data_IF_293631082881
#
_entry.id   IF_293631082881
#
_cell.length_a   1.000
_cell.length_b   1.000
_cell.length_c   1.000
_cell.angle_alpha   90.00
_cell.angle_beta   90.00
_cell.angle_gamma   90.00
#
_symmetry.space_group_name_H-M   'P 1'
#
loop_
_entity.id
_entity.type
_entity.pdbx_description
1 polymer ?
#
# COMPACT_ATOMS: atom_id res chain seq x y z
N UNK A 1 -53.50 23.23 -52.62
CA UNK A 1 -52.57 23.99 -51.36
C UNK A 1 -52.21 23.72 -50.45
N UNK A 2 -51.41 23.04 -49.64
CA UNK A 2 -51.07 22.45 -48.75
C UNK A 2 -49.97 23.15 -47.69
N UNK A 3 -50.26 23.61 -47.05
CA UNK A 3 -49.08 24.43 -45.96
C UNK A 3 -48.35 22.91 -44.97
N UNK A 4 -47.39 23.11 -45.76
CA UNK A 4 -46.49 22.05 -44.59
C UNK A 4 -46.16 23.34 -43.34
N UNK A 5 -46.56 23.00 -42.20
CA UNK A 5 -45.94 23.51 -40.67
C UNK A 5 -44.57 23.10 -40.40
N UNK A 6 -43.61 23.49 -40.67
CA UNK A 6 -41.94 22.74 -40.09
C UNK A 6 -41.78 23.07 -38.61
N UNK A 7 -42.01 22.31 -37.98
CA UNK A 7 -41.53 22.32 -36.19
C UNK A 7 -40.53 21.99 -36.07
N UNK A 8 -39.49 23.21 -35.84
CA UNK A 8 -38.12 23.19 -35.38
C UNK A 8 -38.48 22.58 -33.91
N UNK A 9 -37.46 21.84 -33.51
CA UNK A 9 -37.49 21.19 -31.84
C UNK A 9 -35.73 21.47 -31.76
N UNK A 10 -35.43 22.32 -30.96
CA UNK A 10 -34.43 23.00 -30.06
C UNK A 10 -34.39 22.02 -28.87
N UNK A 11 -33.45 21.03 -29.36
CA UNK A 11 -32.68 20.63 -27.67
C UNK A 11 -31.33 21.21 -27.46
N UNK A 12 -32.03 21.76 -26.13
CA UNK A 12 -30.98 22.43 -25.03
C UNK A 12 -30.50 21.24 -24.14
N UNK A 13 -29.11 21.45 -25.00
CA UNK A 13 -28.11 20.74 -24.32
C UNK A 13 -27.90 21.12 -23.21
N UNK A 14 -28.33 20.71 -21.84
CA UNK A 14 -27.65 21.24 -20.43
C UNK A 14 -26.68 20.78 -20.21
N UNK A 15 -25.64 21.67 -20.72
CA UNK A 15 -24.28 21.10 -19.71
C UNK A 15 -23.91 20.86 -18.44
N UNK A 16 -23.95 20.56 -17.70
CA UNK A 16 -23.68 19.96 -16.24
C UNK A 16 -22.77 20.75 -15.77
N UNK A 17 -22.79 22.00 -14.94
CA UNK A 17 -22.12 22.50 -14.45
C UNK A 17 -21.24 21.67 -13.54
N UNK A 18 -19.95 21.54 -13.75
CA UNK A 18 -19.15 20.66 -12.21
C UNK A 18 -19.26 21.83 -11.85
N UNK A 19 -19.78 21.89 -10.18
CA UNK A 19 -19.33 22.97 -9.15
C UNK A 19 -18.37 22.37 -8.93
N UNK A 20 -17.05 23.23 -8.79
CA UNK A 20 -16.04 23.24 -8.09
C UNK A 20 -16.66 22.54 -6.52
N UNK A 21 -15.41 21.55 -6.03
CA UNK A 21 -15.57 20.60 -4.71
C UNK A 21 -15.67 21.95 -3.56
N UNK A 22 -16.08 21.96 -2.61
CA UNK A 22 -16.41 22.21 -1.30
C UNK A 22 -15.30 22.93 -0.52
N UNK A 23 -14.72 24.04 0.18
CA UNK A 23 -13.71 24.07 1.04
C UNK A 23 -14.06 22.77 2.32
N UNK A 24 -15.11 22.82 2.64
CA UNK A 24 -14.85 21.43 3.02
C UNK A 24 -15.24 19.93 2.97
N UNK A 25 -15.00 19.92 1.58
CA UNK A 25 -15.25 18.92 1.11
C UNK A 25 -13.35 18.53 0.19
N UNK A 26 -12.79 19.49 0.24
CA UNK A 26 -11.28 19.74 -0.08
C UNK A 26 -10.61 19.20 1.65
N UNK A 27 -10.80 19.50 2.81
CA UNK A 27 -10.48 19.41 4.00
C UNK A 27 -10.85 18.41 4.91
N UNK A 28 -12.13 17.44 4.01
CA UNK A 28 -11.89 16.14 4.54
C UNK A 28 -11.53 15.10 3.46
N UNK A 29 -11.20 15.26 2.01
CA UNK A 29 -10.69 14.70 1.09
C UNK A 29 -8.67 14.77 1.40
N UNK A 30 -8.14 15.95 2.07
CA UNK A 30 -6.90 15.91 2.71
C UNK A 30 -6.94 15.28 3.91
N UNK A 31 -7.73 15.13 5.01
CA UNK A 31 -8.25 14.18 6.13
C UNK A 31 -7.60 13.02 5.94
N UNK A 32 -8.60 12.43 4.90
CA UNK A 32 -8.37 11.33 4.53
C UNK A 32 -7.22 10.74 3.98
N UNK A 33 -6.47 11.69 3.17
CA UNK A 33 -5.31 11.06 2.53
C UNK A 33 -4.44 11.07 3.23
N UNK A 34 -3.88 12.24 4.36
CA UNK A 34 -3.35 12.11 5.92
C UNK A 34 -3.15 11.20 6.86
N UNK A 35 -3.96 10.22 6.70
CA UNK A 35 -4.77 9.37 7.13
C UNK A 35 -4.16 7.78 6.69
N UNK A 36 -4.47 8.14 5.34
CA UNK A 36 -3.64 6.62 4.87
C UNK A 36 -2.18 6.63 4.12
N UNK A 37 -2.04 7.42 4.24
CA UNK A 37 -0.46 7.79 3.86
C UNK A 37 0.46 7.61 4.66
N UNK A 38 -0.04 8.04 6.32
CA UNK A 38 0.60 7.68 7.20
C UNK A 38 0.05 6.76 7.92
N UNK A 39 -0.94 5.95 7.95
CA UNK A 39 -1.42 5.06 8.54
C UNK A 39 -1.90 3.48 7.76
N UNK A 40 -2.85 3.09 6.88
CA UNK A 40 -2.63 1.42 6.18
C UNK A 40 -1.79 1.29 5.39
N UNK A 41 -1.75 2.65 4.37
CA UNK A 41 -0.81 2.68 3.18
C UNK A 41 0.47 2.38 3.79
N UNK A 42 0.92 3.62 4.15
CA UNK A 42 2.41 3.63 4.87
C UNK A 42 3.49 3.44 4.01
N UNK A 43 3.07 5.13 3.01
CA UNK A 43 3.65 4.81 1.59
C UNK A 43 5.40 5.38 2.23
N UNK A 44 5.47 6.17 3.01
CA UNK A 44 6.82 6.63 3.58
C UNK A 44 7.39 5.28 4.30
N UNK A 45 6.85 4.04 4.64
CA UNK A 45 7.31 3.34 4.81
C UNK A 45 8.77 2.51 3.79
N UNK A 46 8.59 2.68 2.43
CA UNK A 46 9.28 2.66 1.61
C UNK A 46 9.89 4.36 0.77
N UNK A 47 8.99 5.21 0.50
CA UNK A 47 9.47 6.59 0.07
C UNK A 47 10.37 7.10 1.48
N UNK A 48 10.14 7.05 2.21
CA UNK A 48 10.97 8.23 3.40
C UNK A 48 12.60 7.68 3.06
N UNK A 49 13.66 8.51 2.66
CA UNK A 49 15.08 8.22 3.04
C UNK A 49 15.46 7.51 4.08
N UNK A 50 16.61 6.25 3.63
CA UNK A 50 16.66 5.48 5.15
C UNK A 50 18.34 5.67 5.17
N UNK A 51 18.90 5.27 6.05
CA UNK A 51 20.03 5.19 6.51
C UNK A 51 20.63 3.79 7.01
N UNK A 52 21.52 3.27 6.64
CA UNK A 52 22.34 2.11 6.83
C UNK A 52 21.10 0.96 8.02
N UNK A 53 21.05 1.96 8.80
CA UNK A 53 20.57 1.00 9.95
C UNK A 53 19.06 0.52 9.76
N UNK A 54 18.42 1.00 8.73
CA UNK A 54 17.35 1.39 8.74
C UNK A 54 16.15 2.25 8.81
N UNK A 55 16.90 3.37 9.80
CA UNK A 55 16.24 4.29 10.56
C UNK A 55 15.86 5.64 9.50
N UNK A 56 14.61 6.36 9.74
CA UNK A 56 14.52 7.32 8.69
C UNK A 56 15.12 8.64 8.77
N UNK A 57 15.52 9.30 7.56
CA UNK A 57 16.45 10.13 7.35
C UNK A 57 15.21 11.47 8.09
N UNK A 58 15.77 12.29 8.87
CA UNK A 58 15.09 13.42 8.97
C UNK A 58 15.68 14.36 7.67
N UNK A 59 13.64 15.30 7.37
CA UNK A 59 14.06 16.12 6.61
C UNK A 59 14.33 15.19 4.67
N UNK A 60 14.20 13.98 4.74
CA UNK A 60 14.20 12.97 3.81
C UNK A 60 12.88 12.07 3.94
N UNK A 61 11.71 12.94 4.16
CA UNK A 61 10.26 11.99 4.03
C UNK A 61 9.78 12.49 2.65
N UNK A 62 9.55 10.98 2.20
CA UNK A 62 8.88 10.77 0.93
C UNK A 62 9.49 11.44 -0.46
N UNK A 63 11.25 11.34 0.52
CA UNK A 63 12.32 11.41 -0.79
C UNK A 63 12.70 10.45 -2.06
N UNK A 64 12.42 9.53 -1.45
CA UNK A 64 12.99 8.32 -2.04
C UNK A 64 13.96 7.72 -1.79
N UNK A 65 14.91 6.91 -2.43
CA UNK A 65 16.40 6.39 -2.56
C UNK A 65 16.59 5.53 -1.46
N UNK A 66 15.80 4.84 -0.85
CA UNK A 66 15.71 3.49 -0.30
C UNK A 66 15.99 2.57 -1.38
N UNK A 67 16.92 1.92 -1.22
CA UNK A 67 17.56 0.61 -2.27
C UNK A 67 17.43 -0.74 -1.63
N UNK A 68 16.56 -1.65 -2.61
CA UNK A 68 15.48 -2.84 -2.63
C UNK A 68 16.52 -3.76 -3.79
N UNK A 69 16.83 -5.02 -2.72
CA UNK A 69 18.03 -5.50 -4.08
C UNK A 69 17.11 -7.40 -4.12
N UNK A 70 16.56 -7.60 -4.80
CA UNK A 70 16.27 -9.09 -5.12
C UNK A 70 16.10 -9.64 -6.10
N UNK A 71 16.21 -10.81 -6.96
CA UNK A 71 16.40 -11.74 -7.91
C UNK A 71 15.89 -11.10 -9.01
N UNK A 72 14.63 -10.79 -8.71
CA UNK A 72 13.35 -10.09 -9.54
C UNK A 72 14.11 -8.76 -9.94
N UNK A 73 14.67 -7.98 -9.05
CA UNK A 73 15.26 -6.36 -9.36
C UNK A 73 16.25 -5.87 -8.58
N UNK A 74 16.64 -4.78 -8.92
CA UNK A 74 17.78 -3.85 -8.42
C UNK A 74 17.00 -3.00 -8.48
N UNK A 75 16.53 -1.81 -7.33
CA UNK A 75 15.16 -0.70 -7.90
C UNK A 75 15.79 0.36 -5.83
N UNK A 76 15.29 1.11 -6.29
CA UNK A 76 15.73 2.47 -5.74
C UNK A 76 14.06 3.06 -5.37
N UNK A 77 13.43 3.39 -4.25
CA UNK A 77 12.29 3.71 -4.50
C UNK A 77 12.02 5.65 -4.76
N UNK A 78 10.82 5.46 -5.36
CA UNK A 78 10.71 6.93 -6.02
C UNK A 78 11.10 8.66 -5.53
N UNK A 79 11.26 9.35 -4.95
CA UNK A 79 10.72 10.64 -4.53
C UNK A 79 9.65 11.07 -5.08
N UNK A 80 8.37 11.25 -4.00
CA UNK A 80 7.11 11.30 -4.29
C UNK A 80 6.71 12.20 -3.80
N UNK A 81 7.88 13.04 -3.49
CA UNK A 81 7.33 14.90 -3.08
C UNK A 81 6.87 15.49 -4.17
N UNK A 82 6.63 16.47 -4.14
CA UNK A 82 5.82 17.62 -5.37
C UNK A 82 7.13 18.45 -5.87
N UNK A 83 8.16 17.71 -5.64
CA UNK A 83 9.83 18.48 -6.05
C UNK A 83 9.77 18.32 -8.16
N UNK A 84 9.50 19.41 -8.88
CA UNK A 84 9.48 19.38 -10.07
C UNK A 84 10.33 19.03 -10.89
N UNK A 85 11.89 18.90 -10.73
CA UNK A 85 13.03 17.89 -11.19
C UNK A 85 13.17 16.83 -10.53
N UNK A 86 12.79 16.06 -9.53
CA UNK A 86 13.16 14.98 -9.21
C UNK A 86 12.31 14.01 -8.35
N UNK A 87 10.96 14.20 -8.74
CA UNK A 87 9.54 14.00 -7.93
C UNK A 87 8.79 14.30 -8.72
N UNK A 88 7.10 14.40 -7.89
CA UNK A 88 5.89 14.43 -8.86
C UNK A 88 5.30 15.48 -9.00
N UNK A 89 6.26 16.43 -8.95
CA UNK A 89 5.62 18.05 -8.97
C UNK A 89 5.34 18.48 -10.30
N UNK A 90 5.83 17.87 -11.54
CA UNK A 90 4.92 17.97 -12.66
C UNK A 90 3.85 16.92 -13.20
N UNK A 91 3.56 16.00 -12.51
CA UNK A 91 2.84 15.22 -12.74
C UNK A 91 0.94 15.70 -12.67
N UNK A 92 0.19 14.88 -13.32
CA UNK A 92 -0.96 15.27 -13.23
C UNK A 92 -1.38 14.44 -12.19
N UNK A 93 -2.92 14.57 -11.72
CA UNK A 93 -3.64 13.44 -10.69
C UNK A 93 -3.87 12.47 -11.44
N UNK A 94 -4.28 12.05 -12.74
CA UNK A 94 -4.64 10.88 -13.35
C UNK A 94 -3.35 10.45 -13.73
N UNK A 95 -1.95 11.06 -13.69
CA UNK A 95 -0.80 10.14 -14.02
C UNK A 95 -0.23 10.04 -12.44
N UNK A 96 -0.33 9.97 -11.58
CA UNK A 96 -0.07 9.57 -10.49
C UNK A 96 -0.97 8.17 -9.80
N UNK A 97 -2.22 8.73 -10.25
CA UNK A 97 -3.39 7.88 -10.02
C UNK A 97 -3.05 6.34 -10.64
N UNK A 98 -2.54 6.65 -11.57
CA UNK A 98 -2.35 5.94 -12.98
C UNK A 98 -1.07 4.81 -11.90
N UNK A 99 0.09 5.21 -12.03
CA UNK A 99 1.29 5.27 -11.41
C UNK A 99 1.03 4.25 -10.15
N UNK A 100 0.11 4.71 -9.32
CA UNK A 100 -0.28 3.76 -7.66
C UNK A 100 -1.23 2.83 -8.42
N UNK A 101 -2.05 2.76 -9.12
CA UNK A 101 -2.92 1.69 -9.44
C UNK A 101 -2.56 0.72 -10.44
N UNK A 102 -1.75 1.25 -11.17
CA UNK A 102 -1.53 0.35 -12.47
C UNK A 102 -0.02 -0.03 -12.63
N UNK A 103 1.00 0.69 -12.09
CA UNK A 103 2.35 0.77 -12.14
C UNK A 103 3.18 1.07 -13.29
N UNK A 104 1.95 1.87 -14.08
CA UNK A 104 2.69 3.12 -15.13
C UNK A 104 3.23 4.11 -14.83
N UNK A 105 4.32 4.65 -14.39
CA UNK A 105 4.63 6.10 -14.23
C UNK A 105 4.36 7.01 -15.62
N UNK A 106 4.55 8.23 -15.59
CA UNK A 106 4.60 9.32 -16.47
C UNK A 106 4.89 9.16 -17.94
N UNK A 107 6.27 8.23 -18.16
CA UNK A 107 6.81 7.77 -18.90
C UNK A 107 6.32 6.30 -19.81
N UNK A 108 5.46 6.24 -19.10
CA UNK A 108 4.68 4.67 -19.37
C UNK A 108 5.59 3.64 -18.78
N UNK A 109 6.54 3.88 -18.26
CA UNK A 109 7.53 2.85 -17.39
C UNK A 109 6.63 2.12 -16.41
N UNK A 110 6.53 0.63 -16.26
CA UNK A 110 6.15 -0.65 -15.19
C UNK A 110 7.18 -0.24 -14.32
N UNK A 111 6.81 0.04 -12.90
CA UNK A 111 7.56 0.42 -11.80
C UNK A 111 7.31 -0.88 -10.80
N UNK A 112 6.86 -1.71 -10.78
CA UNK A 112 6.44 -3.08 -9.96
C UNK A 112 7.26 -4.30 -9.84
N UNK A 113 7.27 -5.24 -9.48
CA UNK A 113 7.61 -5.16 -8.14
C UNK A 113 8.56 -3.71 -7.44
N UNK A 114 9.17 -4.08 -6.14
CA UNK A 114 8.49 -4.29 -4.90
C UNK A 114 7.31 -3.33 -4.98
N UNK A 115 6.92 -2.47 -5.50
CA UNK A 115 5.21 -1.14 -5.23
C UNK A 115 4.26 -2.34 -5.37
N UNK A 116 3.31 -2.32 -4.17
CA UNK A 116 2.51 -3.28 -4.64
C UNK A 116 1.31 -3.03 -4.98
N UNK A 117 1.63 -2.91 -6.37
CA UNK A 117 0.81 -2.61 -7.73
C UNK A 117 -0.71 -3.45 -7.48
N UNK A 118 -0.41 -4.33 -7.81
CA UNK A 118 -1.85 -5.56 -7.73
C UNK A 118 -2.64 -5.17 -6.42
N UNK A 119 -2.18 -4.89 -5.71
CA UNK A 119 -2.99 -4.98 -4.21
C UNK A 119 -3.82 -3.58 -4.29
N UNK A 120 -3.29 -2.10 -4.98
CA UNK A 120 -3.53 -1.30 -5.12
C UNK A 120 -4.43 -0.77 -6.09
N UNK A 121 -3.96 -2.03 -7.06
CA UNK A 121 -5.51 -1.67 -8.40
C UNK A 121 -6.65 -1.88 -8.08
N UNK A 122 -6.84 -2.62 -6.82
CA UNK A 122 -8.47 -2.57 -5.68
C UNK A 122 -8.97 -1.59 -4.87
N UNK A 123 -7.30 -0.60 -4.83
CA UNK A 123 -7.99 0.59 -4.00
C UNK A 123 -9.34 1.50 -4.40
N UNK A 124 -10.23 2.59 -4.02
CA UNK A 124 -11.43 2.76 -4.54
C UNK A 124 -10.89 4.23 -5.06
N UNK A 125 -11.71 4.65 -5.78
CA UNK A 125 -11.77 5.84 -6.63
C UNK A 125 -10.96 7.46 -5.49
N UNK A 126 -11.65 7.06 -4.63
CA UNK A 126 -12.23 8.39 -3.20
C UNK A 126 -10.77 8.43 -2.66
N UNK A 127 -10.07 6.67 -1.83
CA UNK A 127 -9.22 6.99 -1.53
C UNK A 127 -8.07 7.39 -1.78
N UNK A 128 -7.68 6.82 -3.47
CA UNK A 128 -6.59 7.30 -3.96
C UNK A 128 -6.52 8.93 -4.56
N UNK A 129 -7.54 9.08 -4.61
CA UNK A 129 -8.24 10.73 -5.15
C UNK A 129 -7.67 11.23 -3.63
N UNK A 130 -7.90 10.99 -2.02
CA UNK A 130 -7.68 11.81 -1.39
C UNK A 130 -5.70 11.50 -0.49
N UNK A 131 -5.38 10.11 -1.51
CA UNK A 131 -3.80 10.30 -1.39
C UNK A 131 -3.15 10.97 -2.22
N UNK A 132 -3.69 11.03 -3.61
CA UNK A 132 -2.97 12.20 -4.03
C UNK A 132 -2.92 13.88 -3.49
N UNK A 133 -4.35 13.92 -3.38
CA UNK A 133 -4.55 15.15 -2.95
C UNK A 133 -3.48 15.59 -1.53
N UNK A 134 -3.46 14.76 -0.90
CA UNK A 134 -2.15 14.66 0.54
C UNK A 134 -0.57 15.09 -0.30
N UNK A 135 -0.35 14.00 -1.45
CA UNK A 135 0.86 14.04 -1.95
C UNK A 135 1.27 15.56 -2.65
N UNK A 136 0.37 16.20 -3.22
CA UNK A 136 0.85 17.71 -3.80
C UNK A 136 0.64 18.33 -2.01
N UNK A 137 0.54 18.23 -1.04
CA UNK A 137 1.28 19.30 0.13
C UNK A 137 2.45 18.87 0.86
N UNK A 138 3.32 17.67 0.23
CA UNK A 138 4.19 17.69 0.97
C UNK A 138 5.37 18.39 0.81
N UNK A 139 6.12 18.50 1.60
CA UNK A 139 7.10 19.84 1.43
C UNK A 139 8.14 18.97 0.05
N UNK A 140 8.04 19.58 -0.71
CA UNK A 140 9.43 19.42 -1.98
C UNK A 140 10.15 19.05 -1.47
N UNK A 141 11.30 18.34 -2.01
CA UNK A 141 12.64 17.75 -1.64
C UNK A 141 13.12 16.98 -2.56
N UNK A 142 14.37 17.85 -3.04
CA UNK A 142 15.31 17.56 -4.08
C UNK A 142 16.06 16.26 -3.98
N UNK A 143 15.70 15.15 -4.76
CA UNK A 143 16.53 14.10 -4.48
C UNK A 143 16.41 13.40 -5.83
N UNK A 144 17.66 13.08 -6.36
CA UNK A 144 18.23 12.85 -7.48
C UNK A 144 18.25 11.24 -7.33
N UNK A 145 17.51 10.04 -8.06
CA UNK A 145 17.23 8.58 -6.82
C UNK A 145 17.81 7.86 -8.25
N UNK A 146 18.80 7.19 -8.07
CA UNK A 146 19.39 6.02 -9.63
C UNK A 146 18.13 5.42 -10.20
N UNK A 147 18.60 5.11 -11.49
CA UNK A 147 17.74 4.36 -12.32
C UNK A 147 17.85 2.62 -11.77
N UNK A 148 16.22 2.81 -11.64
CA UNK A 148 16.07 0.99 -11.20
C UNK A 148 15.95 0.05 -11.76
N UNK A 149 16.37 -1.24 -12.16
CA UNK A 149 16.45 -2.04 -13.34
C UNK A 149 15.91 -3.37 -12.85
N UNK A 150 14.70 -4.24 -13.36
CA UNK A 150 13.99 -5.10 -13.57
C UNK A 150 14.65 -6.72 -14.07
N UNK A 151 14.67 -7.68 -13.47
CA UNK A 151 15.13 -8.88 -14.51
C UNK A 151 14.25 -9.57 -14.95
N UNK A 152 13.23 -9.33 -14.38
CA UNK A 152 11.60 -10.01 -15.17
C UNK A 152 10.69 -9.20 -15.67
N UNK A 153 10.06 -9.91 -16.91
CA UNK A 153 9.37 -9.18 -18.04
C UNK A 153 8.33 -8.49 -16.98
N UNK A 154 8.16 -6.99 -17.64
CA UNK A 154 7.22 -6.30 -16.71
C UNK A 154 5.79 -5.90 -17.95
N UNK A 155 4.70 -6.29 -16.82
CA UNK A 155 3.24 -6.09 -17.49
C UNK A 155 2.44 -5.21 -16.22
N UNK A 156 1.75 -4.08 -17.39
CA UNK A 156 0.97 -2.89 -16.92
C UNK A 156 -0.11 -3.89 -15.79
N UNK A 157 -0.49 -3.42 -14.82
CA UNK A 157 -2.03 -3.83 -14.28
C UNK A 157 -3.25 -3.34 -15.48
N UNK A 158 -4.28 -4.30 -15.28
CA UNK A 158 -5.51 -3.72 -15.81
C UNK A 158 -5.67 -2.27 -15.34
N UNK A 159 -6.48 -1.32 -15.96
CA UNK A 159 -7.58 -0.31 -15.98
C UNK A 159 -7.80 -0.60 -14.44
N UNK A 160 -7.53 0.16 -13.26
CA UNK A 160 -8.41 0.12 -12.23
C UNK A 160 -9.82 0.59 -12.01
N UNK A 161 -10.87 -0.64 -11.21
CA UNK A 161 -12.23 -0.33 -11.63
C UNK A 161 -12.81 0.93 -10.57
N UNK A 162 -11.75 1.40 -9.60
CA UNK A 162 -12.27 2.34 -8.59
C UNK A 162 -13.40 1.89 -7.74
N UNK A 163 -13.86 0.91 -7.40
CA UNK A 163 -15.15 0.40 -6.91
C UNK A 163 -15.16 1.15 -5.38
N UNK A 164 -16.09 1.73 -4.58
CA UNK A 164 -16.32 2.19 -3.49
C UNK A 164 -15.90 0.91 -2.30
N UNK A 165 -15.34 1.61 -1.65
CA UNK A 165 -14.58 0.69 -0.48
C UNK A 165 -16.20 0.44 0.85
N UNK A 166 -16.15 -0.64 1.12
CA UNK A 166 -16.79 -1.60 1.80
C UNK A 166 -17.17 -0.15 3.19
N UNK A 167 -18.72 -0.35 3.76
CA UNK A 167 -19.08 0.80 4.56
C UNK A 167 -18.15 -0.03 5.99
N UNK A 168 -18.01 0.99 6.69
CA UNK A 168 -17.25 0.57 8.41
C UNK A 168 -18.22 -0.47 8.82
N UNK A 169 -19.58 -0.19 8.86
CA UNK A 169 -20.46 -0.85 9.09
C UNK A 169 -20.17 -2.35 9.01
N UNK A 170 -20.10 -2.62 7.81
CA UNK A 170 -19.66 -4.31 7.77
C UNK A 170 -17.83 -4.22 7.86
N UNK A 171 -17.84 -4.98 9.25
CA UNK A 171 -16.12 -4.35 9.75
C UNK A 171 -15.37 -5.77 8.82
N UNK A 172 -15.97 -6.72 8.35
CA UNK A 172 -15.18 -7.62 8.30
C UNK A 172 -14.83 -7.56 6.25
N UNK A 173 -16.34 -7.08 5.85
CA UNK A 173 -15.83 -6.66 4.41
C UNK A 173 -14.66 -5.20 4.30
N UNK A 174 -14.93 -4.31 5.52
CA UNK A 174 -13.93 -3.41 5.28
C UNK A 174 -12.76 -3.32 5.86
N UNK A 175 -12.29 -4.24 6.79
CA UNK A 175 -11.02 -4.78 7.08
C UNK A 175 -10.68 -5.85 5.95
N UNK A 176 -11.18 -6.44 5.56
CA UNK A 176 -11.13 -7.19 4.47
C UNK A 176 -10.44 -6.30 3.12
N UNK A 177 -10.73 -5.01 2.29
CA UNK A 177 -10.45 -3.85 1.90
C UNK A 177 -9.31 -3.43 2.60
N UNK A 178 -9.15 -3.13 3.90
CA UNK A 178 -7.63 -2.40 4.15
C UNK A 178 -6.79 -3.69 4.40
N UNK A 179 -6.97 -4.86 4.51
CA UNK A 179 -5.82 -5.82 4.34
C UNK A 179 -5.45 -6.02 2.53
N UNK A 180 -6.13 -5.66 2.18
CA UNK A 180 -5.99 -6.53 0.94
C UNK A 180 -5.54 -5.14 -0.46
N UNK A 181 -6.50 -3.75 -0.02
CA UNK A 181 -6.69 -2.73 -0.91
C UNK A 181 -5.97 -1.67 -0.51
N UNK A 182 -5.43 -1.67 0.94
CA UNK A 182 -4.51 -0.62 1.21
C UNK A 182 -3.69 -0.65 2.08
N UNK A 183 -3.53 -1.65 2.82
CA UNK A 183 -2.29 -2.35 3.78
C UNK A 183 -1.41 -3.41 3.19
N UNK A 184 -1.57 -4.12 1.81
CA UNK A 184 -0.76 -5.26 1.30
C UNK A 184 -0.01 -6.25 2.21
N UNK A 185 -1.15 -6.58 2.66
CA UNK A 185 -0.63 -7.38 3.83
C UNK A 185 -0.39 -8.94 3.30
N UNK A 186 -1.13 -9.53 2.23
CA UNK A 186 -0.93 -10.92 1.29
C UNK A 186 0.38 -10.65 0.81
N UNK A 187 0.92 -9.37 0.25
CA UNK A 187 2.02 -9.71 -0.61
C UNK A 187 3.41 -10.14 0.49
N UNK A 188 3.37 -9.89 1.74
CA UNK A 188 4.68 -10.11 2.49
C UNK A 188 4.19 -11.63 3.05
N UNK A 189 2.73 -11.75 3.66
CA UNK A 189 2.29 -12.66 4.41
C UNK A 189 1.68 -13.86 3.37
N UNK A 190 1.64 -14.03 2.23
CA UNK A 190 1.05 -15.81 1.86
C UNK A 190 2.91 -16.30 1.61
N UNK A 191 2.05 -17.30 1.68
CA UNK A 191 3.65 -18.70 1.02
C UNK A 191 4.20 -18.30 -0.25
N UNK A 192 5.66 -18.35 -0.95
CA UNK A 192 5.80 -18.44 -1.93
C UNK A 192 5.06 -19.69 -2.55
N UNK A 193 4.96 -19.46 -4.19
CA UNK A 193 4.73 -20.15 -5.28
C UNK A 193 6.19 -20.85 -6.12
N UNK A 194 5.88 -21.42 -6.73
CA UNK A 194 6.90 -22.03 -7.00
C UNK A 194 8.11 -21.30 -8.13
N UNK A 195 7.34 -19.64 -8.46
CA UNK A 195 8.20 -19.28 -9.00
C UNK A 195 8.55 -18.05 -8.43
N UNK A 196 8.41 -18.33 -6.69
CA UNK A 196 8.62 -17.14 -5.82
C UNK A 196 7.81 -16.07 -5.44
N UNK A 197 7.06 -16.25 -5.82
CA UNK A 197 5.45 -15.19 -6.08
C UNK A 197 4.77 -15.51 -4.99
N UNK A 198 3.94 -14.48 -4.46
CA UNK A 198 2.87 -14.76 -3.61
C UNK A 198 1.70 -15.75 -4.03
N UNK A 199 1.96 -16.83 -3.09
CA UNK A 199 0.60 -17.91 -3.81
C UNK A 199 -0.84 -17.33 -3.26
N UNK A 200 -1.24 -16.60 -3.61
CA UNK A 200 -2.69 -15.43 -3.18
C UNK A 200 -3.52 -16.94 -3.25
N UNK A 201 -3.59 -18.07 -4.31
CA UNK A 201 -4.33 -19.35 -4.35
C UNK A 201 -4.35 -20.37 -2.86
N UNK A 202 -3.50 -20.60 -2.47
CA UNK A 202 -2.92 -21.71 -1.84
C UNK A 202 -2.07 -21.70 -0.20
N UNK A 203 -1.34 -20.46 -0.71
CA UNK A 203 -0.64 -19.95 0.37
C UNK A 203 -1.56 -18.53 1.22
N UNK A 204 -2.41 -18.26 1.18
CA UNK A 204 -3.20 -16.77 1.22
C UNK A 204 -3.02 -16.70 2.92
N UNK A 205 -1.93 -15.92 3.23
CA UNK A 205 -1.59 -15.13 4.75
C UNK A 205 -0.80 -16.49 5.54
N UNK A 206 -0.18 -17.70 4.73
CA UNK A 206 0.43 -18.80 5.88
C UNK A 206 1.94 -18.20 6.17
N UNK A 207 2.26 -17.19 5.44
CA UNK A 207 3.65 -16.95 5.84
C UNK A 207 5.30 -17.73 4.98
N UNK A 208 6.04 -17.13 5.35
CA UNK A 208 7.29 -17.62 4.90
C UNK A 208 7.83 -16.94 3.81
N UNK A 209 7.78 -15.84 3.36
CA UNK A 209 7.94 -15.41 2.08
C UNK A 209 8.82 -14.70 2.36
N UNK A 210 10.07 -14.83 2.05
CA UNK A 210 11.28 -14.49 2.22
C UNK A 210 11.60 -12.88 1.71
N UNK A 211 12.31 -12.16 2.65
CA UNK A 211 12.61 -10.55 2.30
C UNK A 211 14.20 -10.88 2.59
N UNK A 212 14.85 -9.87 1.42
CA UNK A 212 16.09 -9.92 1.88
C UNK A 212 16.46 -8.16 2.34
N UNK A 213 16.57 -8.12 3.47
CA UNK A 213 17.13 -7.01 4.13
C UNK A 213 17.87 -6.05 3.99
N UNK A 214 19.24 -7.09 3.95
CA UNK A 214 20.85 -6.38 3.65
C UNK A 214 21.47 -7.81 2.91
N UNK A 215 22.30 -7.37 2.37
CA UNK A 215 23.11 -8.57 2.09
C UNK A 215 23.74 -10.07 3.36
N UNK A 216 23.08 -11.27 2.86
CA UNK A 216 23.50 -12.41 4.14
C UNK A 216 22.22 -12.12 5.23
N UNK A 217 20.93 -11.24 4.85
CA UNK A 217 20.00 -11.07 6.36
C UNK A 217 19.17 -11.29 5.57
N UNK A 218 18.63 -12.65 5.72
CA UNK A 218 17.05 -13.10 4.80
C UNK A 218 16.11 -12.89 6.12
N UNK A 219 14.78 -12.55 6.34
CA UNK A 219 13.55 -12.84 7.18
C UNK A 219 12.67 -13.22 6.35
N UNK A 220 11.74 -14.44 7.19
CA UNK A 220 10.88 -15.46 6.70
C UNK A 220 9.51 -13.96 7.41
N UNK A 221 8.38 -13.89 6.79
CA UNK A 221 7.69 -13.11 7.18
C UNK A 221 6.32 -14.65 8.04
N UNK A 222 6.39 -13.68 9.20
CA UNK A 222 5.21 -14.93 9.67
C UNK A 222 3.74 -15.20 9.33
N UNK A 223 3.32 -16.27 9.61
CA UNK A 223 2.22 -16.96 9.37
C UNK A 223 0.70 -16.55 10.03
N UNK A 224 -0.26 -15.81 9.48
CA UNK A 224 -1.46 -14.57 10.26
C UNK A 224 -2.48 -14.98 9.55
N UNK A 225 -2.43 -16.65 9.44
CA UNK A 225 -3.69 -17.08 9.18
C UNK A 225 -4.30 -17.82 10.58
N UNK A 226 -5.48 -18.56 10.79
CA UNK A 226 -6.67 -18.37 11.84
C UNK A 226 -5.96 -20.18 12.34
N UNK A 227 -4.36 -20.64 11.75
CA UNK A 227 -3.90 -21.76 12.35
C UNK A 227 -3.56 -21.11 13.86
N UNK A 228 -3.85 -22.77 15.15
CA UNK A 228 -4.01 -22.20 16.46
C UNK A 228 -2.23 -22.29 16.70
N UNK A 229 -1.57 -23.29 16.04
CA UNK A 229 -0.40 -23.99 16.35
C UNK A 229 1.02 -22.57 16.00
N UNK A 230 0.92 -22.90 14.07
CA UNK A 230 1.53 -22.11 13.68
C UNK A 230 1.39 -20.42 13.33
N UNK A 231 -0.24 -19.95 13.43
CA UNK A 231 -0.36 -18.82 13.10
C UNK A 231 -1.17 -18.02 14.17
N UNK A 232 -1.64 -16.95 14.08
CA UNK A 232 -2.41 -16.19 15.17
C UNK A 232 -3.64 -16.58 15.56
N UNK A 233 -3.95 -17.82 15.43
CA UNK A 233 -5.48 -18.48 15.47
C UNK A 233 -5.67 -18.74 17.58
N UNK A 234 -4.33 -18.77 18.29
CA UNK A 234 -4.67 -18.57 19.61
C UNK A 234 -4.29 -17.17 20.62
N UNK A 235 -4.08 -15.81 19.20
CA UNK A 235 -3.47 -14.79 19.82
C UNK A 235 -4.72 -14.21 20.01
N UNK A 236 -4.58 -13.01 21.08
CA UNK A 236 -5.94 -12.37 21.86
C UNK A 236 -6.28 -11.00 20.37
N UNK A 237 -7.29 -10.72 20.53
CA UNK A 237 -7.65 -9.20 19.43
C UNK A 237 -6.30 -8.45 19.92
N UNK A 238 -6.53 -7.89 21.06
CA UNK A 238 -5.16 -6.78 21.78
C UNK A 238 -3.84 -7.42 20.95
N UNK A 239 -3.73 -8.87 21.25
CA UNK A 239 -1.99 -9.16 20.81
C UNK A 239 -1.75 -9.12 19.23
N UNK A 240 -3.09 -9.12 18.58
CA UNK A 240 -3.04 -8.82 17.05
C UNK A 240 -3.10 -7.30 16.93
N UNK A 241 -3.72 -6.56 17.65
CA UNK A 241 -3.20 -5.44 17.43
C UNK A 241 -1.93 -4.71 17.93
N UNK A 242 -1.74 -5.20 18.94
CA UNK A 242 -0.09 -5.11 19.96
C UNK A 242 1.29 -5.27 18.16
N UNK A 243 0.91 -6.67 17.95
CA UNK A 243 1.58 -6.97 17.03
C UNK A 243 1.82 -5.97 15.68
N UNK A 244 0.92 -5.12 15.21
CA UNK A 244 0.68 -4.43 14.24
C UNK A 244 1.06 -3.21 14.50
N UNK A 245 1.00 -2.51 15.75
CA UNK A 245 0.88 -0.93 16.18
C UNK A 245 2.67 -1.01 16.80
N UNK A 246 2.80 -1.70 17.17
CA UNK A 246 4.14 -2.39 18.40
C UNK A 246 4.90 -2.93 17.80
N UNK A 247 4.70 -3.46 17.08
CA UNK A 247 5.87 -4.30 16.73
C UNK A 247 6.25 -5.44 17.52
N UNK A 248 5.51 -5.87 18.44
CA UNK A 248 5.83 -6.95 19.56
C UNK A 248 4.50 -7.82 19.57
N UNK A 249 5.01 -9.32 19.52
CA UNK A 249 4.35 -10.43 19.84
C UNK A 249 3.95 -11.18 20.96
N UNK A 250 2.94 -12.01 21.56
CA UNK A 250 2.88 -11.90 22.98
C UNK A 250 3.59 -12.61 23.58
N UNK A 251 5.03 -12.87 22.63
CA UNK A 251 5.86 -13.60 23.86
C UNK A 251 7.24 -12.38 24.07
N UNK A 252 6.87 -11.76 23.61
CA UNK A 252 7.93 -10.40 23.94
C UNK A 252 9.10 -10.62 22.94
N UNK A 253 9.03 -11.10 21.25
CA UNK A 253 9.79 -11.08 20.00
C UNK A 253 9.31 -9.74 19.58
N UNK A 254 10.42 -8.89 18.72
CA UNK A 254 10.30 -7.63 18.56
C UNK A 254 10.04 -8.24 16.76
N UNK A 255 9.30 -7.13 15.91
CA UNK A 255 8.97 -7.79 14.57
C UNK A 255 10.01 -7.01 14.13
N UNK A 256 10.52 -7.17 12.86
CA UNK A 256 11.85 -6.64 11.94
C UNK A 256 10.98 -6.07 11.14
N UNK A 257 11.79 -4.45 10.58
CA UNK A 257 11.55 -4.45 9.21
C UNK A 257 11.44 -5.29 8.07
N UNK A 258 10.55 -4.99 6.83
CA UNK A 258 9.66 -3.80 6.70
C UNK A 258 8.52 -4.11 7.08
N UNK A 259 7.70 -4.57 8.14
CA UNK A 259 6.57 -4.68 8.88
C UNK A 259 6.05 -3.18 9.60
N UNK A 260 5.22 -2.49 8.86
CA UNK A 260 5.31 -1.11 9.10
C UNK A 260 4.65 -1.20 10.34
N UNK A 261 4.86 -1.50 11.43
CA UNK A 261 4.12 -0.97 12.78
C UNK A 261 4.34 0.72 12.73
N UNK A 262 5.31 0.99 12.75
CA UNK A 262 5.54 2.66 13.09
C UNK A 262 4.44 3.59 12.56
N UNK A 263 3.75 3.18 11.30
CA UNK A 263 2.67 3.92 10.33
C UNK A 263 1.28 2.86 10.97
N UNK A 264 1.45 1.78 11.10
CA UNK A 264 -0.04 1.21 11.57
C UNK A 264 -0.56 1.75 12.96
N UNK A 265 0.44 2.34 14.01
CA UNK A 265 0.02 2.44 15.05
C UNK A 265 -0.90 3.84 14.53
N UNK A 266 -0.53 5.12 13.89
CA UNK A 266 -1.64 5.58 13.32
C UNK A 266 -2.83 5.17 12.94
N UNK A 267 -3.48 4.18 12.93
CA UNK A 267 -4.81 3.11 12.49
C UNK A 267 -5.53 3.62 13.97
N UNK A 268 -6.98 3.99 13.22
CA UNK A 268 -7.85 4.25 14.14
C UNK A 268 -8.26 2.92 15.08
N UNK A 269 -8.99 2.99 16.23
CA UNK A 269 -9.44 1.88 16.73
C UNK A 269 -10.37 0.98 16.30
N UNK A 270 -11.00 1.76 15.16
CA UNK A 270 -12.09 0.87 14.80
C UNK A 270 -11.82 0.23 12.59
N UNK A 271 -10.89 0.68 12.83
CA UNK A 271 -10.03 0.22 11.10
C UNK A 271 -8.90 -1.08 11.61
N UNK A 272 -8.68 -0.87 12.99
CA UNK A 272 -7.75 -1.92 13.55
C UNK A 272 -8.64 -3.20 13.97
N UNK A 273 -9.81 -2.76 14.54
CA UNK A 273 -10.76 -3.91 15.06
C UNK A 273 -11.45 -4.63 13.57
N UNK A 274 -11.44 -3.70 12.46
CA UNK A 274 -11.83 -4.28 11.13
C UNK A 274 -11.02 -5.30 10.80
N UNK A 275 -9.48 -5.33 10.90
CA UNK A 275 -8.54 -5.94 10.68
C UNK A 275 -8.35 -6.95 11.47
N UNK A 276 -8.52 -6.50 12.21
CA UNK A 276 -8.77 -8.10 13.32
C UNK A 276 -9.99 -8.93 12.91
N UNK A 277 -11.05 -8.60 12.93
CA UNK A 277 -12.27 -9.23 12.45
C UNK A 277 -11.76 -10.28 11.18
N UNK A 278 -11.27 -9.30 10.10
CA UNK A 278 -11.33 -9.94 8.84
C UNK A 278 -9.80 -10.60 8.96
N UNK A 279 -9.14 -10.54 9.55
CA UNK A 279 -7.75 -11.86 9.53
C UNK A 279 -8.40 -13.08 10.57
N UNK A 280 -8.98 -13.20 11.24
CA UNK A 280 -10.27 -13.92 12.11
C UNK A 280 -10.82 -14.90 11.20
N UNK A 281 -10.95 -13.96 10.02
CA UNK A 281 -11.80 -15.33 8.92
C UNK A 281 -11.10 -15.79 7.87
N UNK A 282 -9.27 -15.34 8.02
CA UNK A 282 -8.82 -16.59 6.80
C UNK A 282 -8.19 -17.74 7.15
N UNK A 283 -8.75 -18.90 6.38
CA UNK A 283 -8.78 -20.11 6.72
C UNK A 283 -7.46 -20.83 7.68
N UNK A 284 -7.32 -21.55 8.28
CA UNK A 284 -5.93 -22.09 8.97
C UNK A 284 -5.22 -22.75 8.08
N UNK A 285 -4.06 -22.77 7.75
CA UNK A 285 -2.89 -23.07 7.01
C UNK A 285 -1.93 -23.26 7.85
N UNK A 286 -1.63 -24.48 8.46
CA UNK A 286 -0.28 -24.88 9.52
C UNK A 286 0.61 -24.96 8.43
N UNK A 287 1.83 -23.45 8.27
CA UNK A 287 3.14 -23.25 8.24
C UNK A 287 3.53 -23.08 9.53
N UNK A 288 4.65 -23.76 9.68
CA UNK A 288 5.44 -23.30 10.88
C UNK A 288 6.37 -22.10 10.01
N UNK A 289 6.92 -21.21 10.35
CA UNK A 289 7.76 -20.51 9.78
C UNK A 289 8.77 -20.36 11.00
N UNK A 290 10.24 -20.46 10.41
CA UNK A 290 11.34 -19.93 11.99
C UNK A 290 11.43 -18.20 11.97
N UNK A 291 10.91 -18.14 12.99
CA UNK A 291 11.25 -16.49 13.42
C UNK A 291 12.38 -15.98 13.48
N UNK A 292 12.63 -14.97 12.56
CA UNK A 292 13.90 -14.31 13.10
C UNK A 292 13.40 -13.66 14.16
N UNK A 293 14.48 -13.59 15.11
CA UNK A 293 14.45 -12.70 16.59
C UNK A 293 15.49 -11.45 16.36
N UNK A 294 14.85 -10.20 15.77
CA UNK A 294 15.49 -8.76 15.38
C UNK A 294 16.76 -8.94 15.96
N UNK A 295 16.23 -8.61 17.88
CA UNK A 295 17.11 -7.98 18.21
C UNK A 295 18.20 -8.55 18.68
N UNK A 296 18.39 -10.03 17.75
CA UNK A 296 19.49 -10.58 18.19
C UNK A 296 20.55 -10.90 17.12
N UNK A 297 20.13 -10.02 16.22
CA UNK A 297 21.11 -9.78 14.96
C UNK A 297 21.01 -7.92 14.36
N UNK A 298 21.27 -7.73 15.70
CA UNK A 298 22.17 -6.42 15.45
C UNK A 298 22.51 -6.23 13.79
N UNK A 299 22.38 -4.97 13.39
CA UNK A 299 22.94 -4.35 12.37
C UNK A 299 24.25 -4.29 12.57
N UNK A 300 25.43 -4.60 11.53
CA UNK A 300 26.45 -3.82 11.83
C UNK A 300 26.63 -2.71 12.01
#
# INVERSE_FOLDING_TARGET
>A
MKSATLIVLAAIGGAAAILPASAADQDALLKRGTYLVNGPVACGNCHNGRAQDFSFVPGKEFAGGFHLVDPAFDVYTANITPDKETGIGTWTDEEIIRTIREGKNKEGKIIFPPMPVPTYNSMSDDDVKAIVAFLHTIKPVHNEVPASKYNIPQMAMPPAKGDPAPPMTDKVAYGGYIVKSLAHCFECHSSPDAHGAPDFAHGLGAGGFPILLAPGMMIKTANITSDPDTGIGKWSDADIKKAMTEGVTPTGGHLSPPMPYPFFKNMTPEDLDAVVAFVRTIPPIKNQVERTDFQKKAFP
#
